data_IF_548092327300
#
_entry.id   IF_548092327300
#
_cell.length_a   1.000
_cell.length_b   1.000
_cell.length_c   1.000
_cell.angle_alpha   90.00
_cell.angle_beta   90.00
_cell.angle_gamma   90.00
#
_symmetry.space_group_name_H-M   'P 1'
#
loop_
_entity.id
_entity.type
_entity.pdbx_description
1 polymer ?
#
# COMPACT_ATOMS: atom_id res chain seq x y z
N UNK A 1 -1.13 14.84 15.94
CA UNK A 1 -0.49 13.39 16.42
C UNK A 1 -0.16 12.61 14.93
N UNK A 2 0.35 12.00 14.64
CA UNK A 2 0.50 11.26 13.49
C UNK A 2 -0.25 9.96 13.26
N UNK A 3 -0.85 9.90 12.11
CA UNK A 3 -1.63 8.94 11.35
C UNK A 3 -1.25 7.62 11.05
N UNK A 4 -0.54 6.83 11.74
CA UNK A 4 0.09 5.63 11.39
C UNK A 4 -0.51 4.85 10.73
N UNK A 5 -1.77 5.17 10.43
CA UNK A 5 -2.71 4.12 9.76
C UNK A 5 -2.45 4.86 8.12
N UNK A 6 -2.64 5.76 7.74
CA UNK A 6 -2.58 6.44 6.67
C UNK A 6 -0.58 6.28 6.36
N UNK A 7 0.14 6.51 7.07
CA UNK A 7 1.61 6.07 6.86
C UNK A 7 1.74 4.41 6.40
N UNK A 8 0.92 3.51 7.11
CA UNK A 8 0.87 2.32 6.64
C UNK A 8 0.07 2.06 5.40
N UNK A 9 -0.84 2.47 4.97
CA UNK A 9 -1.50 2.35 3.71
C UNK A 9 -0.42 2.95 2.67
N UNK A 10 0.04 4.31 2.91
CA UNK A 10 1.29 4.74 2.09
C UNK A 10 1.85 3.88 1.75
N UNK A 11 2.64 3.00 2.70
CA UNK A 11 3.95 1.68 2.84
C UNK A 11 3.35 1.15 1.87
N UNK A 12 2.16 0.69 2.08
CA UNK A 12 1.68 -0.53 1.35
C UNK A 12 1.38 0.04 -0.41
N UNK A 13 1.24 1.07 -0.47
CA UNK A 13 1.37 1.44 -1.85
C UNK A 13 2.55 1.59 -2.40
N UNK A 14 3.27 1.89 -1.68
CA UNK A 14 5.10 1.50 -2.21
C UNK A 14 4.96 0.38 -2.64
N UNK A 15 5.09 -0.79 -1.52
CA UNK A 15 5.44 -1.87 -2.28
C UNK A 15 4.74 -2.22 -3.17
N UNK A 16 3.51 -2.46 -3.16
CA UNK A 16 2.49 -2.38 -4.25
C UNK A 16 2.84 -2.08 -5.89
N UNK A 17 3.72 -0.55 -5.84
CA UNK A 17 4.06 -0.08 -7.14
C UNK A 17 5.18 -1.20 -7.38
N UNK A 18 6.32 -1.43 -6.63
CA UNK A 18 7.34 -2.32 -6.60
C UNK A 18 7.23 -3.55 -8.12
N UNK A 19 5.99 -4.20 -8.27
CA UNK A 19 5.77 -5.01 -9.55
C UNK A 19 6.12 -6.27 -9.04
N UNK A 20 6.24 -6.59 -7.76
CA UNK A 20 6.50 -7.66 -6.42
C UNK A 20 5.20 -8.89 -6.79
N UNK A 21 4.13 -8.23 -6.67
CA UNK A 21 2.37 -8.58 -6.82
C UNK A 21 1.98 -8.69 -8.18
N UNK A 22 2.66 -8.53 -9.15
CA UNK A 22 2.18 -8.44 -10.69
C UNK A 22 1.75 -7.07 -10.94
N UNK A 23 1.73 -6.72 -12.42
CA UNK A 23 1.23 -5.38 -12.93
C UNK A 23 0.11 -4.65 -12.56
N UNK A 24 -0.86 -5.55 -12.19
CA UNK A 24 -2.39 -5.43 -11.95
C UNK A 24 -2.01 -4.37 -10.54
N UNK A 25 -1.37 -5.05 -9.47
CA UNK A 25 -0.86 -4.82 -7.83
C UNK A 25 0.01 -3.63 -8.44
N UNK A 26 0.70 -3.31 -9.42
CA UNK A 26 1.70 -2.37 -9.81
C UNK A 26 1.17 -0.97 -9.76
N UNK A 27 -0.20 -1.66 -10.91
CA UNK A 27 -0.46 0.06 -11.07
C UNK A 27 -1.55 0.31 -10.38
N UNK A 28 -1.97 -0.39 -9.46
CA UNK A 28 -2.65 -0.02 -8.15
C UNK A 28 -2.01 0.80 -7.20
N UNK A 29 -0.92 0.33 -6.91
CA UNK A 29 0.31 0.77 -5.70
C UNK A 29 0.41 1.98 -6.33
N UNK A 30 0.81 2.06 -7.61
CA UNK A 30 1.19 3.62 -8.66
C UNK A 30 0.14 4.71 -8.15
N UNK A 31 -1.22 3.96 -8.68
CA UNK A 31 -2.18 4.91 -8.81
C UNK A 31 -2.34 5.51 -6.89
N UNK A 32 -2.23 4.74 -5.87
CA UNK A 32 -2.08 4.98 -5.02
C UNK A 32 -0.84 5.93 -4.15
N UNK A 33 0.16 5.81 -4.42
CA UNK A 33 1.22 7.05 -3.96
C UNK A 33 0.79 8.02 -4.62
N UNK A 34 0.14 8.49 -5.71
CA UNK A 34 -0.28 9.56 -6.23
C UNK A 34 -1.38 10.36 -5.61
N UNK A 35 -2.36 9.58 -5.00
CA UNK A 35 -3.80 9.83 -4.66
C UNK A 35 -3.57 10.59 -3.08
N UNK A 36 -4.49 11.94 -3.63
CA UNK A 36 -5.04 12.34 -2.43
C UNK A 36 -5.42 11.21 -0.96
N UNK A 37 -5.99 11.85 0.16
CA UNK A 37 -5.95 10.58 1.28
C UNK A 37 -7.63 10.57 0.84
N UNK A 38 -8.40 11.27 0.46
CA UNK A 38 -9.63 10.29 0.12
C UNK A 38 -9.63 9.02 -1.19
N UNK A 39 -8.75 9.30 -2.22
CA UNK A 39 -8.41 8.24 -2.91
C UNK A 39 -7.93 7.30 -3.03
N UNK A 40 -7.20 7.53 -1.68
CA UNK A 40 -6.40 6.36 -1.24
C UNK A 40 -7.14 5.93 -0.62
N UNK A 41 -7.89 6.28 0.52
CA UNK A 41 -8.82 5.15 1.26
C UNK A 41 -9.56 4.76 0.26
N UNK A 42 -10.53 4.92 -0.84
CA UNK A 42 -11.45 4.21 -1.75
C UNK A 42 -10.56 3.38 -2.45
N UNK A 43 -9.10 3.59 -2.82
CA UNK A 43 -8.33 2.11 -3.59
C UNK A 43 -8.16 1.36 -2.32
N UNK A 44 -7.80 1.82 -1.15
CA UNK A 44 -7.67 0.55 -0.24
C UNK A 44 -8.91 -0.27 0.35
N UNK A 45 -9.93 0.41 -0.16
CA UNK A 45 -11.21 -0.28 0.68
C UNK A 45 -11.55 -1.18 -0.84
N UNK A 46 -11.23 -0.92 -1.85
CA UNK A 46 -11.88 -1.35 -2.80
C UNK A 46 -11.01 -2.91 -3.47
N UNK A 47 -9.73 -2.88 -2.67
CA UNK A 47 -8.59 -3.82 -2.80
C UNK A 47 -7.83 -4.09 -1.54
N UNK A 48 -8.81 -4.62 -0.44
CA UNK A 48 -8.32 -4.55 0.95
C UNK A 48 -7.09 -5.77 1.08
N UNK A 49 -6.93 -6.77 0.15
CA UNK A 49 -6.53 -7.89 0.47
C UNK A 49 -5.12 -7.68 -0.11
N UNK A 50 -5.08 -6.63 -1.32
CA UNK A 50 -3.71 -6.15 -1.92
C UNK A 50 -2.89 -5.68 -1.20
N UNK A 51 -3.23 -4.69 -0.12
CA UNK A 51 -3.06 -3.31 0.67
C UNK A 51 -2.68 -4.54 1.90
N UNK A 52 -3.46 -5.48 2.53
CA UNK A 52 -3.53 -6.66 3.67
C UNK A 52 -1.74 -6.86 3.11
N UNK A 53 -1.71 -7.58 1.89
CA UNK A 53 -0.83 -8.33 1.77
C UNK A 53 0.50 -7.52 1.57
N UNK A 54 0.84 -6.64 0.91
CA UNK A 54 2.24 -5.36 0.59
C UNK A 54 1.91 -5.06 2.02
N UNK A 55 1.36 -4.72 2.81
CA UNK A 55 1.78 -4.18 4.21
C UNK A 55 2.47 -5.32 5.46
N UNK A 56 1.58 -6.45 4.92
CA UNK A 56 2.14 -7.30 5.69
C UNK A 56 3.60 -7.90 5.73
N UNK A 57 4.27 -7.96 4.42
CA UNK A 57 5.34 -7.80 4.28
C UNK A 57 5.92 -6.83 4.42
N UNK A 58 5.77 -5.74 4.14
CA UNK A 58 6.58 -4.31 4.96
C UNK A 58 7.17 -4.23 5.97
N UNK A 59 5.94 -4.87 6.96
CA UNK A 59 6.45 -4.88 8.30
C UNK A 59 6.93 -5.93 8.56
N UNK A 60 6.88 -7.10 8.19
CA UNK A 60 7.78 -8.49 7.82
C UNK A 60 9.52 -7.90 7.59
N UNK A 61 9.89 -7.35 6.37
CA UNK A 61 10.98 -6.53 6.17
C UNK A 61 11.41 -5.85 7.16
N UNK A 62 10.59 -4.75 7.63
CA UNK A 62 10.81 -4.26 8.72
C UNK A 62 11.23 -5.05 10.20
N UNK A 63 11.00 -6.13 10.34
CA UNK A 63 11.30 -6.57 11.69
C UNK A 63 12.98 -7.96 11.28
N UNK A 64 12.85 -8.16 9.98
CA UNK A 64 13.52 -8.96 9.53
C UNK A 64 14.80 -8.11 9.37
N UNK A 65 15.14 -7.05 8.91
CA UNK A 65 15.98 -6.20 8.21
C UNK A 65 17.48 -5.49 9.04
#
# INVERSE_FOLDING_TARGET
MTDLSYERTIAAARELSTGKYGSFAAAIGDAATRADRANLNRLSGAFPELFTLALTDYLYQEITA
#
